data_IF_194360552207
#
_entry.id   IF_194360552207
#
_cell.length_a   1.000
_cell.length_b   1.000
_cell.length_c   1.000
_cell.angle_alpha   90.00
_cell.angle_beta   90.00
_cell.angle_gamma   90.00
#
_symmetry.space_group_name_H-M   'P 1'
#
loop_
_entity.id
_entity.type
_entity.pdbx_description
1 polymer ?
#
# COMPACT_ATOMS: atom_id res chain seq x y z
N UNK A 1 9.31 -12.27 1.99
CA UNK A 1 8.54 -10.84 1.59
C UNK A 1 6.74 -11.06 1.29
N UNK A 2 6.23 -10.05 1.72
CA UNK A 2 4.63 -10.32 1.75
C UNK A 2 4.31 -10.56 0.20
N UNK A 3 2.75 -10.40 -0.39
CA UNK A 3 2.15 -10.43 -0.81
C UNK A 3 0.98 -9.68 -0.56
N UNK A 4 0.60 -8.25 -1.79
CA UNK A 4 -0.56 -7.69 -1.57
C UNK A 4 -1.66 -7.51 -2.51
N UNK A 5 -3.07 -7.91 -2.90
CA UNK A 5 -3.70 -7.56 -3.75
C UNK A 5 -4.72 -6.50 -3.38
N UNK A 6 -5.29 -5.73 -4.22
CA UNK A 6 -6.43 -4.80 -3.88
C UNK A 6 -7.40 -4.89 -5.29
N UNK A 7 -8.46 -4.59 -4.90
CA UNK A 7 -9.92 -4.20 -6.04
C UNK A 7 -10.38 -2.77 -5.26
N UNK A 8 -10.75 -2.53 -6.33
CA UNK A 8 -10.94 -0.63 -6.25
C UNK A 8 -12.37 -0.20 -6.85
N UNK A 9 -12.92 1.02 -6.58
CA UNK A 9 -14.33 1.19 -7.65
C UNK A 9 -15.22 -0.13 -7.36
N UNK A 10 -15.47 -0.61 -6.38
CA UNK A 10 -16.27 -1.99 -6.82
C UNK A 10 -17.77 -0.98 -6.94
N UNK A 11 -18.55 -0.72 -8.15
CA UNK A 11 -20.19 -0.36 -8.45
C UNK A 11 -21.45 -1.76 -8.33
N UNK A 12 -20.76 -2.96 -8.00
CA UNK A 12 -21.49 -4.34 -8.43
C UNK A 12 -21.46 -4.64 -7.11
N UNK A 13 -21.94 -6.20 -7.27
CA UNK A 13 -21.76 -7.21 -6.19
C UNK A 13 -20.15 -7.16 -5.46
N UNK A 14 -19.91 -6.98 -4.17
CA UNK A 14 -18.83 -7.36 -4.02
C UNK A 14 -18.23 -9.00 -3.63
N UNK A 15 -19.27 -9.68 -3.83
CA UNK A 15 -19.70 -10.88 -3.29
C UNK A 15 -18.37 -11.57 -4.80
N UNK A 16 -19.16 -11.07 -6.11
CA UNK A 16 -18.35 -11.67 -6.97
C UNK A 16 -17.38 -11.62 -6.91
N UNK A 17 -16.77 -10.43 -7.32
CA UNK A 17 -15.18 -9.66 -7.26
C UNK A 17 -14.58 -10.26 -5.28
N UNK A 18 -14.92 -10.81 -4.56
CA UNK A 18 -14.43 -11.85 -3.73
C UNK A 18 -13.41 -12.53 -4.18
N UNK A 19 -13.98 -12.89 -5.03
CA UNK A 19 -13.96 -14.48 -5.76
C UNK A 19 -12.54 -14.32 -6.97
N UNK A 20 -12.45 -13.39 -7.38
CA UNK A 20 -11.64 -12.58 -8.15
C UNK A 20 -10.57 -12.01 -7.29
N UNK A 21 -10.74 -11.61 -6.01
CA UNK A 21 -9.85 -10.94 -5.28
C UNK A 21 -8.71 -12.52 -4.96
N UNK A 22 -10.13 -13.41 -4.23
CA UNK A 22 -9.26 -14.55 -4.05
C UNK A 22 -8.47 -15.55 -5.18
N UNK A 23 -8.51 -15.22 -6.20
CA UNK A 23 -7.72 -16.12 -7.36
C UNK A 23 -6.92 -14.98 -7.62
N UNK A 24 -6.65 -13.59 -7.80
CA UNK A 24 -5.75 -12.71 -7.52
C UNK A 24 -4.51 -12.92 -6.44
N UNK A 25 -4.80 -12.98 -5.01
CA UNK A 25 -4.07 -13.57 -3.67
C UNK A 25 -3.51 -14.57 -4.01
N UNK A 26 -4.16 -15.78 -4.15
CA UNK A 26 -3.74 -17.49 -4.52
C UNK A 26 -2.81 -17.26 -5.51
N UNK A 27 -2.34 -16.48 -6.38
CA UNK A 27 -1.30 -16.58 -7.88
C UNK A 27 0.01 -15.95 -6.77
N UNK A 28 -0.19 -15.13 -5.93
CA UNK A 28 1.09 -14.72 -4.87
C UNK A 28 1.21 -15.01 -4.04
N UNK A 29 0.79 -16.74 -3.45
CA UNK A 29 0.79 -17.26 -2.48
C UNK A 29 2.47 -17.49 -1.50
N UNK A 30 3.15 -17.60 -2.57
CA UNK A 30 4.57 -18.13 -2.42
C UNK A 30 5.53 -17.02 -2.02
N UNK A 31 4.81 -15.79 -2.48
CA UNK A 31 5.23 -14.74 -1.44
C UNK A 31 5.35 -14.63 0.32
N UNK A 32 4.41 -15.13 0.57
CA UNK A 32 3.63 -14.82 2.20
C UNK A 32 2.47 -16.31 2.44
N UNK A 33 3.61 -17.40 2.61
CA UNK A 33 2.90 -18.90 2.58
C UNK A 33 2.24 -18.80 3.86
N UNK A 34 2.40 -18.34 5.27
CA UNK A 34 2.14 -18.38 6.37
C UNK A 34 0.80 -17.76 6.95
N UNK A 35 0.11 -17.51 6.30
CA UNK A 35 -0.80 -16.55 6.80
C UNK A 35 -1.47 -15.91 5.15
N UNK A 36 -3.09 -16.01 5.32
CA UNK A 36 -3.88 -15.16 4.22
C UNK A 36 -5.08 -14.55 5.22
N UNK A 37 -5.02 -12.96 4.48
CA UNK A 37 -5.87 -12.53 5.35
C UNK A 37 -6.77 -11.33 3.78
N UNK A 38 -7.97 -10.97 3.73
CA UNK A 38 -9.07 -10.50 3.08
C UNK A 38 -9.96 -9.46 3.94
N UNK A 39 -9.92 -8.18 3.44
CA UNK A 39 -11.24 -7.20 3.83
C UNK A 39 -12.15 -6.97 2.69
N UNK A 40 -13.35 -7.22 2.54
CA UNK A 40 -14.02 -6.66 2.16
C UNK A 40 -14.93 -5.73 2.74
N UNK A 41 -15.24 -4.96 2.17
CA UNK A 41 -15.98 -3.33 1.88
C UNK A 41 -16.76 -3.49 1.14
N UNK A 42 -17.65 -2.00 0.95
CA UNK A 42 -18.56 -2.26 0.20
C UNK A 42 -17.69 -1.74 -1.39
N UNK A 43 -17.12 -1.02 -1.58
CA UNK A 43 -16.44 -0.51 -2.90
C UNK A 43 -14.77 -0.80 -2.79
N UNK A 44 -14.44 -1.73 -1.85
CA UNK A 44 -12.94 -1.95 -1.68
C UNK A 44 -12.88 -3.31 -1.28
N UNK A 45 -12.26 -4.37 -1.74
CA UNK A 45 -11.43 -5.86 -1.50
C UNK A 45 -10.19 -5.59 -1.54
N UNK A 46 -9.38 -5.56 -0.25
CA UNK A 46 -7.91 -5.69 0.28
C UNK A 46 -7.40 -7.33 0.86
N UNK A 47 -6.53 -7.72 0.15
CA UNK A 47 -6.22 -9.17 0.61
C UNK A 47 -4.49 -9.20 0.21
N UNK A 48 -3.94 -10.28 1.68
CA UNK A 48 -3.02 -9.97 2.26
C UNK A 48 -2.19 -11.52 2.28
N UNK A 49 -1.15 -11.72 1.51
CA UNK A 49 -0.31 -13.32 1.45
C UNK A 49 0.85 -13.16 2.80
N UNK A 50 0.55 -13.23 4.01
CA UNK A 50 1.77 -13.14 4.91
C UNK A 50 3.18 -14.07 5.09
N UNK A 51 4.17 -13.39 5.17
CA UNK A 51 5.59 -13.84 5.23
C UNK A 51 5.68 -13.33 7.15
N UNK A 52 5.73 -14.19 8.28
CA UNK A 52 5.50 -13.83 9.46
C UNK A 52 7.21 -13.27 9.73
N UNK A 53 7.50 -11.86 9.67
CA UNK A 53 8.74 -11.86 10.26
C UNK A 53 9.15 -10.87 11.50
N UNK A 54 7.90 -9.63 11.30
CA UNK A 54 7.69 -9.14 12.61
C UNK A 54 6.36 -9.54 13.18
N UNK A 55 6.17 -9.07 14.63
CA UNK A 55 5.09 -9.68 15.36
C UNK A 55 3.85 -11.06 14.56
N UNK A 56 4.77 -12.15 15.02
CA UNK A 56 3.55 -13.06 14.07
C UNK A 56 2.55 -13.44 15.25
N UNK A 57 2.14 -12.67 16.40
CA UNK A 57 1.42 -13.00 16.67
C UNK A 57 0.48 -12.24 17.02
N UNK A 58 0.03 -10.78 16.21
CA UNK A 58 -0.87 -10.11 16.27
C UNK A 58 -0.78 -9.25 15.30
N UNK A 59 0.17 -9.51 14.29
CA UNK A 59 0.10 -8.29 13.01
C UNK A 59 -0.59 -9.04 11.73
N UNK A 60 -1.84 -9.57 11.76
CA UNK A 60 -2.09 -10.03 10.70
C UNK A 60 -2.58 -8.79 10.15
N UNK A 61 -2.48 -9.00 8.83
CA UNK A 61 -2.81 -8.10 7.77
C UNK A 61 -4.41 -8.68 7.17
N UNK A 62 -4.97 -7.58 6.30
CA UNK A 62 -5.19 -6.13 6.07
C UNK A 62 -4.91 -5.76 7.70
N UNK A 63 -3.87 -4.41 7.92
CA UNK A 63 -4.50 -4.24 9.60
C UNK A 63 -5.48 -3.05 9.74
N UNK A 64 -6.04 -2.68 10.49
CA UNK A 64 -6.94 -2.10 10.72
C UNK A 64 -6.74 -0.82 12.17
N UNK A 65 -7.11 0.28 11.52
CA UNK A 65 -7.40 1.13 12.68
C UNK A 65 -8.77 1.01 14.00
N UNK A 66 -8.84 1.24 15.17
CA UNK A 66 -9.69 0.95 16.25
C UNK A 66 -10.86 1.32 15.73
N UNK A 67 -11.24 2.13 15.17
CA UNK A 67 -12.58 2.35 14.73
C UNK A 67 -12.97 1.49 13.48
N UNK A 68 -11.99 0.26 12.83
CA UNK A 68 -11.99 -0.15 11.55
C UNK A 68 -12.06 0.50 10.70
N UNK A 69 -11.96 1.70 10.53
CA UNK A 69 -12.63 3.01 9.23
C UNK A 69 -10.82 2.86 8.32
N UNK A 70 -10.18 2.53 8.83
CA UNK A 70 -8.90 2.94 7.91
C UNK A 70 -8.20 1.20 8.14
N UNK A 71 -8.13 0.82 6.75
CA UNK A 71 -7.78 -0.69 6.51
C UNK A 71 -6.67 -0.47 5.28
N UNK A 72 -5.55 -1.26 5.68
CA UNK A 72 -3.88 -1.32 5.19
C UNK A 72 -4.04 -2.38 4.72
N UNK A 73 -2.93 -3.07 3.46
CA UNK A 73 -2.77 -3.41 3.11
C UNK A 73 -1.00 -3.13 2.42
N UNK A 74 -0.24 -3.91 3.26
CA UNK A 74 1.31 -3.59 2.98
C UNK A 74 2.14 -4.71 2.67
N UNK A 75 3.21 -4.68 1.98
CA UNK A 75 4.72 -5.21 2.13
C UNK A 75 5.67 -4.70 2.45
N UNK A 76 6.95 -4.95 3.09
CA UNK A 76 7.77 -4.07 3.13
C UNK A 76 7.95 -3.63 5.05
N UNK A 77 9.04 -2.87 5.19
CA UNK A 77 9.31 -2.50 6.03
C UNK A 77 9.65 -0.85 6.51
N UNK A 78 9.22 -0.73 7.82
CA UNK A 78 9.22 0.93 8.47
C UNK A 78 10.21 1.37 8.62
N UNK A 79 11.21 1.81 8.83
CA UNK A 79 12.39 1.73 9.35
C UNK A 79 12.59 2.60 10.54
N UNK A 80 11.82 3.79 10.38
CA UNK A 80 11.48 4.70 11.34
C UNK A 80 10.05 4.69 12.46
N UNK A 81 9.83 3.67 12.52
CA UNK A 81 8.21 2.95 13.17
C UNK A 81 8.38 3.65 14.71
N UNK A 82 9.80 3.73 15.35
CA UNK A 82 9.72 3.32 16.47
C UNK A 82 9.65 5.11 17.03
N UNK A 83 10.22 6.12 16.39
CA UNK A 83 10.19 7.16 16.38
C UNK A 83 8.61 8.16 15.85
N UNK A 84 7.90 7.00 15.13
CA UNK A 84 6.80 7.83 14.31
C UNK A 84 5.66 7.34 15.83
N UNK A 85 5.97 5.64 16.26
CA UNK A 85 4.91 5.76 17.41
C UNK A 85 5.28 6.53 19.09
N UNK A 86 6.18 6.76 19.08
CA UNK A 86 6.34 7.80 20.38
C UNK A 86 5.85 8.99 20.07
N UNK A 87 5.47 10.03 18.83
CA UNK A 87 5.32 10.94 18.28
C UNK A 87 3.96 10.91 18.12
N UNK A 88 3.02 9.97 17.71
CA UNK A 88 1.89 9.47 17.78
C UNK A 88 0.82 8.98 19.00
N UNK A 89 1.79 8.11 20.21
CA UNK A 89 1.10 7.49 21.22
C UNK A 89 -0.34 8.12 21.51
N UNK A 90 -0.41 9.09 21.80
CA UNK A 90 -1.47 10.15 21.95
C UNK A 90 -2.48 10.72 21.54
N UNK A 91 -1.90 10.43 20.23
CA UNK A 91 -3.50 10.84 19.31
C UNK A 91 -3.73 9.70 18.37
N UNK A 92 -2.92 8.17 18.50
CA UNK A 92 -3.70 7.07 17.63
C UNK A 92 -3.04 5.77 18.45
N UNK A 93 -3.77 5.07 18.48
CA UNK A 93 -4.23 3.66 19.43
C UNK A 93 -3.58 2.70 18.36
N UNK A 94 -2.37 2.49 19.05
CA UNK A 94 -2.10 1.33 18.47
C UNK A 94 -2.64 -0.20 18.78
N UNK A 95 -3.06 -1.28 17.83
CA UNK A 95 -3.67 -2.14 17.54
C UNK A 95 -2.44 -3.49 17.83
N UNK A 96 -1.43 -3.21 17.37
CA UNK A 96 0.03 -4.45 16.87
C UNK A 96 1.04 -3.75 17.06
N UNK A 97 2.25 -4.82 17.22
CA UNK A 97 3.41 -4.59 17.48
C UNK A 97 3.79 -4.46 16.02
N UNK A 98 3.02 -4.11 14.70
CA UNK A 98 3.72 -4.30 12.84
C UNK A 98 4.41 -2.66 13.19
N UNK A 99 5.26 -2.60 12.48
CA UNK A 99 6.04 -1.53 12.19
C UNK A 99 5.16 -0.77 11.02
N UNK A 100 4.55 -1.94 10.36
CA UNK A 100 3.60 -0.95 8.88
C UNK A 100 2.42 -0.61 9.72
N UNK A 101 1.85 -0.59 10.66
CA UNK A 101 0.81 0.27 11.56
C UNK A 101 1.12 1.93 11.84
N UNK A 102 2.05 2.21 11.49
CA UNK A 102 2.00 3.87 11.89
C UNK A 102 1.33 4.54 10.58
N UNK A 103 1.70 3.65 9.70
CA UNK A 103 1.03 4.10 7.78
C UNK A 103 -0.72 4.53 8.45
N UNK A 104 -1.33 3.68 9.11
CA UNK A 104 -2.61 4.02 9.61
C UNK A 104 -2.54 5.45 10.31
N UNK A 105 -1.55 5.46 11.75
CA UNK A 105 -1.45 6.47 12.55
C UNK A 105 -1.37 8.05 11.84
N UNK A 106 -0.26 7.82 10.71
CA UNK A 106 0.39 8.80 9.90
C UNK A 106 -0.94 9.29 8.96
N UNK A 107 -1.44 8.57 8.46
CA UNK A 107 -2.56 8.96 7.11
C UNK A 107 -4.03 9.58 8.07
N UNK A 108 -4.04 9.29 9.21
CA UNK A 108 -4.91 9.78 10.25
C UNK A 108 -4.89 11.10 10.28
N UNK A 109 -3.53 11.45 10.69
CA UNK A 109 -3.10 12.66 10.84
C UNK A 109 -2.69 13.46 9.81
N UNK A 110 -2.24 13.34 8.86
CA UNK A 110 -1.39 13.96 7.50
C UNK A 110 -2.28 13.57 6.13
N UNK A 111 -3.05 12.58 6.02
CA UNK A 111 -3.73 11.75 4.65
C UNK A 111 -2.75 11.91 3.84
N UNK A 112 -2.62 11.75 2.85
CA UNK A 112 -1.99 11.77 1.37
C UNK A 112 -0.07 12.26 1.84
N UNK A 113 -0.43 13.06 2.72
CA UNK A 113 1.07 13.83 3.25
C UNK A 113 2.01 12.53 4.34
N UNK A 114 0.84 11.55 4.73
CA UNK A 114 1.97 10.37 5.39
C UNK A 114 3.04 9.96 4.70
N UNK A 115 3.02 9.57 3.23
CA UNK A 115 4.35 8.97 2.52
C UNK A 115 5.99 10.04 2.61
N UNK A 116 5.25 11.22 3.07
CA UNK A 116 6.40 12.24 3.43
C UNK A 116 7.32 11.87 4.43
N UNK A 117 6.95 11.27 5.54
CA UNK A 117 7.30 10.83 7.00
C UNK A 117 8.01 9.49 7.30
N UNK A 118 7.50 8.69 5.82
CA UNK A 118 7.82 7.00 6.44
C UNK A 118 9.58 7.07 5.39
N UNK A 119 10.02 6.37 6.58
CA UNK A 119 11.90 5.71 5.86
C UNK A 119 11.63 4.07 5.99
N UNK A 120 12.15 4.08 4.70
CA UNK A 120 11.52 2.46 4.44
C UNK A 120 11.89 2.15 2.91
N UNK A 121 11.40 0.82 2.62
CA UNK A 121 11.14 0.30 1.78
C UNK A 121 9.17 -0.29 1.67
N UNK A 122 8.89 -0.28 0.86
CA UNK A 122 7.42 -0.42 1.04
C UNK A 122 6.65 -0.37 -0.23
N UNK A 123 5.34 -1.57 -0.54
CA UNK A 123 3.98 -1.16 -0.97
C UNK A 123 3.37 -1.19 -0.64
N UNK A 124 2.01 -0.34 -0.70
CA UNK A 124 0.46 -0.69 -0.18
C UNK A 124 -0.35 -0.08 -0.96
N UNK A 125 -1.51 -0.71 -0.21
CA UNK A 125 -2.93 -0.11 -0.08
C UNK A 125 -4.02 0.20 0.90
N UNK A 126 -4.03 1.23 1.44
CA UNK A 126 -4.84 1.41 2.17
C UNK A 126 -5.80 2.39 1.84
N UNK A 127 -7.29 1.60 2.37
CA UNK A 127 -8.88 2.10 2.36
C UNK A 127 -9.48 3.03 3.19
N UNK A 128 -9.78 3.87 3.14
CA UNK A 128 -10.64 4.90 4.17
C UNK A 128 -12.00 4.84 3.48
N UNK A 129 -13.04 3.69 4.31
CA UNK A 129 -13.97 3.42 4.13
C UNK A 129 -15.06 4.57 4.84
N UNK A 130 -14.73 5.83 5.41
CA UNK A 130 -15.61 6.78 6.39
C UNK A 130 -15.54 7.68 4.87
N UNK A 131 -14.77 7.64 4.41
CA UNK A 131 -14.92 9.08 3.28
C UNK A 131 -14.48 7.91 1.90
N UNK A 132 -14.98 7.07 2.01
CA UNK A 132 -14.98 5.82 0.49
C UNK A 132 -13.63 6.52 -0.69
N UNK A 133 -12.71 6.31 0.17
CA UNK A 133 -11.54 6.68 -1.13
C UNK A 133 -9.87 6.06 -0.60
N UNK A 134 -8.91 5.51 -1.26
CA UNK A 134 -8.21 5.27 -1.02
C UNK A 134 -7.01 5.97 -1.45
N UNK A 135 -5.72 5.43 -0.92
CA UNK A 135 -4.05 5.83 -1.43
C UNK A 135 -3.15 4.55 -1.89
N UNK A 136 -2.71 4.40 -2.70
CA UNK A 136 -1.91 3.20 -2.86
C UNK A 136 -0.56 4.17 -3.13
N UNK A 137 0.84 3.85 -2.32
CA UNK A 137 2.15 3.93 -2.48
C UNK A 137 3.29 3.19 -2.68
N UNK A 138 3.54 3.45 -3.06
CA UNK A 138 5.61 2.38 -2.89
C UNK A 138 6.72 3.34 -2.86
N UNK A 139 7.50 2.87 -2.45
CA UNK A 139 8.74 3.52 -1.95
C UNK A 139 9.85 3.99 -3.12
N UNK A 140 10.50 5.01 -2.53
CA UNK A 140 11.82 6.23 -3.30
C UNK A 140 11.78 5.24 -4.62
N UNK A 141 12.33 4.16 -4.34
CA UNK A 141 13.11 3.33 -5.44
C UNK A 141 12.73 2.00 -6.52
N UNK A 142 11.29 1.87 -5.47
CA UNK A 142 10.61 0.70 -5.97
C UNK A 142 11.06 -0.25 -5.68
N UNK A 143 12.22 -0.48 -4.41
CA UNK A 143 12.17 -1.49 -3.85
C UNK A 143 11.39 -2.96 -3.79
N UNK A 144 9.99 -2.04 -2.80
CA UNK A 144 9.42 -3.28 -2.98
C UNK A 144 8.11 -3.35 -4.59
N UNK A 145 7.92 -4.79 -5.13
CA UNK A 145 7.42 -4.51 -6.33
C UNK A 145 6.18 -4.09 -6.05
N UNK A 146 5.65 -3.70 -6.81
CA UNK A 146 3.88 -2.83 -6.91
C UNK A 146 3.41 -3.04 -8.12
N UNK A 147 2.29 -3.05 -8.71
CA UNK A 147 1.61 -3.45 -9.88
C UNK A 147 0.45 -2.79 -9.83
N UNK A 148 -0.42 -1.79 -11.39
CA UNK A 148 -1.46 -1.46 -10.94
C UNK A 148 -2.30 -1.66 -12.58
N UNK A 149 -3.83 -1.68 -12.83
CA UNK A 149 -4.21 -2.14 -13.59
C UNK A 149 -5.98 -1.46 -13.46
N UNK A 150 -6.55 -1.87 -14.80
CA UNK A 150 -7.94 -1.54 -14.70
C UNK A 150 -8.89 -2.31 -15.68
N UNK A 151 -9.86 -3.14 -14.93
CA UNK A 151 -11.25 -4.34 -15.92
C UNK A 151 -11.25 -3.36 -16.48
N UNK A 152 -12.22 -4.21 -17.81
CA UNK A 152 -13.23 -3.84 -18.74
C UNK A 152 -14.36 -3.15 -17.67
N UNK A 153 -14.67 -3.10 -16.52
CA UNK A 153 -15.63 -3.01 -15.71
C UNK A 153 -15.51 -1.00 -14.89
N UNK A 154 -14.59 -1.24 -14.92
CA UNK A 154 -13.04 0.13 -14.80
C UNK A 154 -12.75 0.25 -12.89
N UNK A 155 -12.76 -1.16 -12.59
CA UNK A 155 -12.16 -1.54 -11.10
C UNK A 155 -10.89 -1.27 -11.31
N UNK A 156 -10.07 -0.62 -10.46
CA UNK A 156 -8.65 -0.76 -10.05
C UNK A 156 -8.21 -1.68 -9.35
N UNK A 157 -7.65 -2.19 -10.10
CA UNK A 157 -6.64 -3.82 -9.52
C UNK A 157 -5.37 -3.06 -8.83
N UNK A 158 -4.93 -4.43 -7.93
CA UNK A 158 -3.39 -3.50 -7.31
C UNK A 158 -2.64 -4.72 -7.20
N UNK A 159 -1.22 -5.48 -7.55
CA UNK A 159 -1.33 -6.65 -7.05
C UNK A 159 0.84 -6.08 -6.63
N UNK A 160 1.36 -7.07 -5.79
CA UNK A 160 2.56 -7.12 -5.64
C UNK A 160 3.12 -7.53 -7.04
N UNK A 161 2.82 -8.48 -7.74
CA UNK A 161 3.26 -9.22 -8.57
C UNK A 161 2.22 -8.88 -9.92
N UNK A 162 3.20 -8.44 -11.14
CA UNK A 162 2.38 -8.52 -12.33
C UNK A 162 1.32 -9.71 -12.73
N UNK A 163 1.38 -11.14 -12.41
CA UNK A 163 0.67 -12.69 -12.78
C UNK A 163 -0.27 -12.32 -11.81
N UNK A 164 -0.38 -11.51 -10.78
CA UNK A 164 -1.18 -11.17 -9.91
C UNK A 164 -2.85 -10.59 -10.85
N UNK A 165 -2.17 -9.41 -11.67
CA UNK A 165 -3.37 -8.77 -12.63
C UNK A 165 -3.63 -9.63 -13.59
N UNK A 166 -2.95 -10.97 -14.37
CA UNK A 166 -2.58 -10.99 -15.31
C UNK A 166 -3.99 -11.82 -15.72
N UNK A 167 -4.92 -11.29 -17.03
CA UNK A 167 -6.14 -12.31 -16.74
C UNK A 167 -7.78 -11.62 -16.30
N UNK A 168 -7.22 -10.66 -15.19
CA UNK A 168 -7.84 -10.08 -14.76
C UNK A 168 -8.16 -8.71 -15.26
N UNK A 169 -7.06 -8.08 -15.20
CA UNK A 169 -6.64 -6.90 -15.79
C UNK A 169 -6.42 -6.42 -17.24
N UNK A 170 -7.18 -5.63 -18.45
CA UNK A 170 -7.27 -5.29 -19.48
C UNK A 170 -5.99 -4.26 -19.60
N UNK A 171 -5.67 -3.47 -19.30
CA UNK A 171 -4.27 -2.37 -19.09
C UNK A 171 -3.92 -2.49 -17.42
N UNK A 172 -2.29 -2.93 -17.62
CA UNK A 172 -1.75 -2.69 -16.33
C UNK A 172 -0.69 -2.30 -16.86
N UNK A 173 -0.01 -2.38 -15.65
CA UNK A 173 2.18 -1.84 -15.52
C UNK A 173 2.18 -1.60 -14.02
N UNK A 174 3.79 -1.65 -13.97
CA UNK A 174 4.52 -1.12 -12.80
C UNK A 174 3.46 -0.10 -12.34
N UNK A 175 3.39 0.02 -10.80
CA UNK A 175 3.44 1.48 -10.18
C UNK A 175 4.71 2.02 -10.18
N UNK A 176 4.69 3.74 -10.16
CA UNK A 176 6.49 3.83 -10.35
C UNK A 176 6.70 4.12 -8.82
N UNK A 177 7.84 4.19 -8.80
CA UNK A 177 8.53 4.69 -7.64
C UNK A 177 8.76 5.76 -7.17
N UNK A 178 8.52 6.18 -5.74
CA UNK A 178 8.15 7.24 -5.47
C UNK A 178 7.38 8.04 -5.48
N UNK A 179 5.97 7.46 -5.84
CA UNK A 179 5.05 7.94 -6.55
C UNK A 179 3.31 7.50 -5.40
N UNK A 180 2.48 8.27 -5.45
CA UNK A 180 1.16 7.54 -4.82
C UNK A 180 0.43 7.97 -5.94
N UNK A 181 -0.49 7.02 -5.41
CA UNK A 181 -2.31 7.62 -6.32
C UNK A 181 -3.13 7.53 -5.33
N UNK A 182 -3.92 8.98 -4.89
CA UNK A 182 -4.99 9.11 -4.38
C UNK A 182 -6.40 9.04 -5.43
N UNK A 183 -6.97 7.93 -4.95
CA UNK A 183 -8.58 8.01 -5.73
C UNK A 183 -9.17 9.61 -6.05
N UNK A 184 -9.29 10.41 -5.15
CA UNK A 184 -9.57 11.60 -5.44
C UNK A 184 -9.54 12.61 -6.88
N UNK A 185 -7.67 12.66 -6.67
CA UNK A 185 -6.78 12.80 -7.36
C UNK A 185 -6.83 12.64 -8.68
N UNK A 186 -7.10 11.14 -8.99
CA UNK A 186 -6.75 10.29 -10.16
C UNK A 186 -6.11 10.70 -10.63
N UNK A 187 -4.84 10.84 -10.64
CA UNK A 187 -3.43 10.80 -10.85
C UNK A 187 -2.17 10.01 -10.01
N UNK A 188 -1.42 9.61 -10.81
CA UNK A 188 -0.17 9.75 -9.75
C UNK A 188 0.59 11.10 -9.28
N UNK A 189 0.78 11.37 -8.17
CA UNK A 189 2.13 12.19 -7.65
C UNK A 189 2.90 11.81 -7.33
N UNK A 190 4.08 12.27 -7.70
CA UNK A 190 5.63 12.08 -6.51
C UNK A 190 5.85 12.70 -5.86
N UNK A 191 5.97 11.89 -4.64
CA UNK A 191 6.31 12.59 -3.28
C UNK A 191 7.47 12.42 -3.32
N UNK A 192 8.51 11.58 -3.65
CA UNK A 192 9.76 11.86 -3.64
C UNK A 192 10.55 12.77 -4.85
N UNK A 193 11.15 14.03 -3.71
CA UNK A 193 11.66 14.80 -4.83
C UNK A 193 13.27 14.80 -3.79
N UNK A 194 14.15 14.60 -4.71
CA UNK A 194 15.42 15.46 -4.08
C UNK A 194 16.58 15.77 -4.95
N UNK A 195 17.65 17.29 -4.32
CA UNK A 195 17.99 18.07 -4.96
C UNK A 195 18.93 17.23 -6.24
N UNK A 196 19.33 16.77 -5.45
CA UNK A 196 20.36 15.09 -6.47
C UNK A 196 19.59 14.37 -7.54
N UNK A 197 18.72 14.51 -7.51
CA UNK A 197 18.10 13.83 -8.63
C UNK A 197 17.46 14.88 -10.17
N UNK A 198 17.89 16.27 -10.13
CA UNK A 198 17.67 17.22 -10.85
C UNK A 198 19.23 17.17 -11.31
N UNK A 199 19.48 16.96 -12.96
CA UNK A 199 21.22 16.55 -13.16
C UNK A 199 21.77 17.97 -13.27
N UNK A 200 21.28 18.95 -13.32
CA UNK A 200 21.72 20.47 -13.31
C UNK A 200 22.62 20.92 -12.04
N UNK A 201 21.89 20.32 -10.85
CA UNK A 201 22.12 20.26 -9.29
C UNK A 201 23.22 19.67 -8.89
N UNK A 202 23.56 18.63 -9.55
CA UNK A 202 24.76 17.33 -9.47
C UNK A 202 25.81 18.16 -9.97
N UNK A 203 25.65 18.98 -11.38
CA UNK A 203 26.76 18.96 -12.61
C UNK A 203 27.66 19.77 -11.56
N UNK A 204 27.28 21.37 -10.74
CA UNK A 204 27.86 22.24 -10.33
C UNK A 204 29.02 21.47 -8.78
N UNK A 205 28.79 20.63 -8.29
CA UNK A 205 29.25 19.94 -7.22
C UNK A 205 30.39 19.11 -7.72
N UNK A 206 30.74 18.62 -8.83
CA UNK A 206 31.71 17.44 -9.42
C UNK A 206 32.77 18.86 -9.96
N UNK A 207 32.54 20.08 -10.17
CA UNK A 207 33.48 21.06 -10.92
C UNK A 207 34.01 21.73 -9.32
N UNK A 208 33.72 21.54 -8.29
CA UNK A 208 34.93 21.94 -7.15
C UNK A 208 35.24 21.47 -6.27
N UNK A 209 35.79 19.69 -6.55
CA UNK A 209 36.97 18.98 -6.37
C UNK A 209 38.27 18.92 -7.26
#
# INVERSE_FOLDING_TARGET
>A
MCGITAIFNIHSSAADLRQQALKMSKRIRHRGPDWSGIYQGKTAILAHERLSIVDPASGGQPLRSKDGKLILTVNGEIYNHRELRGQLKDEYEFQTGSDCEVILALYRKYGVGCVEKLSGIFGFALYDEANDCYLIARDPIGVIPLYIGHDDEGHLLVSSELKGLEGFATAYGQFPPGHYFYSRDKDFTRWYIRDWMQYDNVKDKDRKS
#
